data_IF_815358350193
#
_entry.id   IF_815358350193
#
_cell.length_a   1.000
_cell.length_b   1.000
_cell.length_c   1.000
_cell.angle_alpha   90.00
_cell.angle_beta   90.00
_cell.angle_gamma   90.00
#
_symmetry.space_group_name_H-M   'P 1'
#
loop_
_entity.id
_entity.type
_entity.pdbx_description
1 polymer ?
#
# COMPACT_ATOMS: atom_id res chain seq x y z
N UNK A 1 12.98 -11.97 19.01
CA UNK A 1 11.21 -11.74 18.00
C UNK A 1 11.46 -10.79 17.72
N UNK A 2 10.84 -10.65 16.21
CA UNK A 2 10.58 -9.44 15.67
C UNK A 2 9.15 -9.39 16.25
N UNK A 3 9.12 -7.87 16.29
CA UNK A 3 7.92 -7.06 17.11
C UNK A 3 6.83 -6.62 16.22
N UNK A 4 6.89 -6.49 14.71
CA UNK A 4 6.24 -6.37 13.64
C UNK A 4 5.46 -7.53 12.94
N UNK A 5 3.99 -7.38 12.97
CA UNK A 5 3.06 -8.76 12.37
C UNK A 5 2.56 -7.86 10.93
N UNK A 6 2.79 -8.41 9.72
CA UNK A 6 2.66 -8.06 8.99
C UNK A 6 1.14 -7.83 8.58
N UNK A 7 0.70 -6.88 8.35
CA UNK A 7 -1.15 -6.72 7.67
C UNK A 7 -1.75 -5.73 7.20
N UNK A 8 -2.79 -5.68 6.05
CA UNK A 8 -3.03 -4.81 5.69
C UNK A 8 -3.92 -3.38 6.02
N UNK A 9 -3.70 -2.37 6.00
CA UNK A 9 -4.39 -1.08 6.87
C UNK A 9 -5.50 -0.60 5.76
N UNK A 10 -7.09 -0.49 6.22
CA UNK A 10 -7.36 0.06 5.29
C UNK A 10 -7.70 1.69 5.60
N UNK A 11 -6.95 2.42 4.77
CA UNK A 11 -6.52 3.73 4.95
C UNK A 11 -7.76 4.74 4.20
N UNK A 12 -8.24 4.60 3.97
CA UNK A 12 -9.49 5.23 2.77
C UNK A 12 -10.31 6.30 3.55
N UNK A 13 -10.89 6.39 5.00
CA UNK A 13 -10.95 7.53 5.53
C UNK A 13 -10.07 7.66 6.94
N UNK A 14 -9.03 7.74 6.48
CA UNK A 14 -7.78 7.95 7.87
C UNK A 14 -7.11 9.08 7.53
N UNK A 15 -7.16 10.06 8.54
CA UNK A 15 -6.34 11.08 8.59
C UNK A 15 -4.74 11.05 8.37
N UNK A 16 -4.20 11.61 7.43
CA UNK A 16 -2.42 10.64 7.53
C UNK A 16 -1.59 12.22 7.68
N UNK A 17 -1.12 12.66 8.43
CA UNK A 17 -0.05 13.55 8.83
C UNK A 17 1.34 13.23 8.84
N UNK A 18 1.99 14.12 8.04
CA UNK A 18 3.03 13.87 7.33
C UNK A 18 4.03 15.39 7.91
N UNK A 19 4.72 15.07 8.70
CA UNK A 19 5.98 15.75 9.30
C UNK A 19 7.50 16.01 8.72
N UNK A 20 7.41 16.86 8.25
CA UNK A 20 8.88 16.89 6.49
C UNK A 20 8.33 16.78 5.64
N UNK A 21 8.72 18.06 4.45
CA UNK A 21 8.82 17.98 3.08
C UNK A 21 10.01 17.14 2.12
N UNK A 22 10.94 16.99 3.19
CA UNK A 22 11.81 16.21 1.61
C UNK A 22 11.56 14.82 1.11
N UNK A 23 12.92 14.56 0.53
CA UNK A 23 12.58 13.45 -0.19
C UNK A 23 12.71 11.90 -0.03
N UNK A 24 12.56 11.91 1.40
CA UNK A 24 12.03 10.87 2.35
C UNK A 24 10.26 10.49 2.41
N UNK A 25 10.23 12.10 2.68
CA UNK A 25 8.46 12.36 2.92
C UNK A 25 7.70 11.86 1.46
N UNK A 26 8.19 12.69 0.48
CA UNK A 26 8.13 12.48 -1.04
C UNK A 26 7.98 10.99 -1.97
N UNK A 27 8.92 10.11 -0.87
CA UNK A 27 8.29 8.84 -0.98
C UNK A 27 7.69 7.73 -0.30
N UNK A 28 7.26 8.60 0.94
CA UNK A 28 6.51 7.62 1.45
C UNK A 28 4.49 7.86 1.03
N UNK A 29 4.84 9.59 0.75
CA UNK A 29 3.58 9.89 0.53
C UNK A 29 2.92 9.14 -0.84
N UNK A 30 4.09 9.15 -1.95
CA UNK A 30 4.02 8.01 -2.90
C UNK A 30 3.09 6.78 -2.96
N UNK A 31 3.63 6.39 -1.63
CA UNK A 31 2.80 5.19 -0.75
C UNK A 31 1.54 5.48 -0.76
N UNK A 32 1.44 6.16 0.25
CA UNK A 32 0.11 6.20 1.19
C UNK A 32 -0.48 6.87 0.04
N UNK A 33 -0.88 8.25 -0.90
CA UNK A 33 -1.56 8.60 -1.96
C UNK A 33 -2.62 7.89 -2.35
N UNK A 34 -2.31 6.52 -2.76
CA UNK A 34 -2.63 5.37 -3.47
C UNK A 34 -4.01 4.94 -2.85
N UNK A 35 -4.21 5.45 -1.55
CA UNK A 35 -4.82 4.71 -0.51
C UNK A 35 -6.26 5.38 0.10
N UNK A 36 -5.36 6.72 0.48
CA UNK A 36 -6.00 7.94 0.83
C UNK A 36 -5.62 9.15 0.29
N UNK A 37 -6.57 10.34 0.43
CA UNK A 37 -6.03 11.61 -0.14
C UNK A 37 -6.53 12.54 0.89
N UNK A 38 -6.73 12.16 1.74
CA UNK A 38 -6.63 12.45 3.44
C UNK A 38 -5.33 12.92 3.97
N UNK A 39 -4.50 13.35 3.15
CA UNK A 39 -2.91 13.44 3.66
C UNK A 39 -2.37 15.25 4.01
N UNK A 40 -2.26 15.22 5.04
CA UNK A 40 -1.63 16.94 5.04
C UNK A 40 0.20 16.48 5.80
N UNK A 41 0.70 17.40 4.49
CA UNK A 41 2.13 17.56 4.53
C UNK A 41 2.35 18.75 5.69
N UNK A 42 3.11 19.01 6.56
CA UNK A 42 3.38 19.79 7.35
C UNK A 42 4.89 19.80 7.56
N UNK A 43 5.55 21.08 6.64
CA UNK A 43 7.06 21.36 6.43
C UNK A 43 7.11 22.85 5.74
N UNK A 44 8.11 23.79 6.45
CA UNK A 44 8.31 24.87 5.69
C UNK A 44 8.77 25.03 4.51
N UNK A 45 9.48 24.07 3.40
CA UNK A 45 9.31 23.60 2.30
C UNK A 45 9.01 22.16 1.51
N UNK A 46 8.94 22.01 0.48
CA UNK A 46 8.23 20.60 0.12
C UNK A 46 9.34 20.26 -0.80
N UNK A 47 9.34 19.43 -0.77
CA UNK A 47 10.27 18.60 -2.53
C UNK A 47 9.34 18.45 -3.68
N UNK A 48 9.25 18.78 -5.07
CA UNK A 48 8.85 19.29 -6.21
C UNK A 48 7.93 18.07 -6.37
N UNK A 49 7.98 16.57 -5.97
CA UNK A 49 7.49 15.87 -6.35
C UNK A 49 5.99 16.00 -5.24
N UNK A 50 6.48 16.27 -4.18
CA UNK A 50 5.01 16.60 -3.00
C UNK A 50 4.50 18.36 -3.49
N UNK A 51 5.18 19.29 -3.88
CA UNK A 51 4.21 20.00 -5.23
C UNK A 51 3.41 19.58 -6.01
N UNK A 52 3.87 19.18 -6.67
CA UNK A 52 3.32 18.48 -8.07
C UNK A 52 1.92 18.11 -6.99
N UNK A 53 1.70 17.09 -6.09
CA UNK A 53 0.81 16.66 -5.78
C UNK A 53 -0.16 17.42 -5.16
N UNK A 54 0.56 18.83 -4.78
CA UNK A 54 -0.55 19.63 -3.99
C UNK A 54 -0.94 20.84 -5.12
N UNK A 55 -0.31 20.65 -6.46
CA UNK A 55 -0.66 21.99 -7.43
C UNK A 55 -2.26 21.31 -7.61
N UNK A 56 -1.76 19.75 -7.87
CA UNK A 56 -3.13 18.86 -8.20
C UNK A 56 -4.40 18.78 -7.31
N UNK A 57 -4.39 19.19 -6.49
CA UNK A 57 -5.08 19.05 -5.37
C UNK A 57 -5.20 17.66 -4.47
N UNK A 58 -4.71 16.58 -4.11
CA UNK A 58 -4.42 15.73 -4.40
C UNK A 58 -3.92 15.38 -2.31
N UNK A 59 -3.47 16.51 -2.01
CA UNK A 59 -3.16 16.24 -0.94
C UNK A 59 -2.99 18.26 -0.28
N UNK A 60 -2.78 18.13 1.04
CA UNK A 60 -2.68 19.59 1.51
C UNK A 60 -1.79 19.88 2.42
N UNK A 61 -0.97 21.06 2.28
CA UNK A 61 0.38 20.99 2.46
C UNK A 61 0.26 22.76 3.70
N UNK A 62 0.45 22.60 5.00
CA UNK A 62 1.07 23.33 5.75
C UNK A 62 2.49 24.12 5.65
N UNK A 63 2.55 24.98 4.93
CA UNK A 63 3.87 26.22 5.08
C UNK A 63 4.19 26.82 5.88
N UNK A 64 4.54 25.52 7.24
CA UNK A 64 5.05 26.25 8.48
C UNK A 64 5.93 24.84 9.20
N UNK A 65 6.39 25.21 10.29
CA UNK A 65 7.27 24.14 11.23
C UNK A 65 5.80 23.30 12.12
N UNK A 66 6.04 22.45 12.49
CA UNK A 66 5.63 21.24 13.37
C UNK A 66 5.28 22.22 14.55
N UNK A 67 3.82 21.77 14.91
CA UNK A 67 3.27 22.28 16.51
C UNK A 67 2.81 20.87 17.35
N UNK A 68 3.06 21.00 18.32
CA UNK A 68 2.32 19.76 19.14
C UNK A 68 1.29 18.96 19.00
N UNK A 69 0.17 19.96 18.46
CA UNK A 69 -1.03 19.93 18.34
C UNK A 69 -1.38 18.88 16.93
N UNK A 70 -0.36 18.64 15.88
CA UNK A 70 -0.54 18.73 14.50
C UNK A 70 -0.79 17.21 14.90
N UNK A 71 -0.30 16.35 15.30
CA UNK A 71 -0.53 15.24 15.85
C UNK A 71 -1.75 14.31 16.39
N UNK A 72 -2.02 14.81 17.15
CA UNK A 72 -3.32 14.41 18.19
C UNK A 72 -4.52 13.92 17.79
N UNK A 73 -4.73 14.36 16.49
CA UNK A 73 -5.92 13.46 15.73
C UNK A 73 -5.90 12.65 14.38
N UNK A 74 -4.46 12.28 14.31
CA UNK A 74 -4.16 11.90 13.30
C UNK A 74 -4.30 10.07 13.62
N UNK A 75 -4.93 9.78 12.48
CA UNK A 75 -4.98 7.97 12.29
C UNK A 75 -3.29 7.62 12.06
N UNK A 76 -2.72 8.08 11.30
CA UNK A 76 -1.61 7.53 10.67
C UNK A 76 -0.35 8.65 10.54
N UNK A 77 0.97 8.43 11.66
CA UNK A 77 1.84 9.97 11.00
C UNK A 77 3.00 9.57 10.57
N UNK A 78 3.34 9.87 9.68
CA UNK A 78 4.61 10.05 8.94
C UNK A 78 6.10 10.95 9.54
N UNK A 79 6.73 10.51 10.08
CA UNK A 79 7.61 11.39 10.67
C UNK A 79 9.11 10.98 9.47
N UNK A 80 9.64 12.39 9.05
CA UNK A 80 10.55 12.27 8.45
C UNK A 80 11.21 13.94 7.96
N UNK A 81 11.63 14.16 9.37
CA UNK A 81 12.41 15.39 9.50
C UNK A 81 13.74 15.05 9.33
N UNK A 82 14.65 15.74 9.46
CA UNK A 82 16.57 16.11 9.32
C UNK A 82 16.87 15.98 11.22
N UNK A 83 15.68 16.47 11.68
CA UNK A 83 16.23 16.76 12.99
C UNK A 83 15.40 15.51 14.04
N UNK A 84 16.69 14.82 14.62
CA UNK A 84 16.11 12.87 15.24
C UNK A 84 15.44 13.06 16.24
N UNK A 85 15.89 14.30 17.43
CA UNK A 85 15.26 14.90 18.34
C UNK A 85 13.59 15.22 18.25
N UNK A 86 13.77 16.16 17.70
CA UNK A 86 11.89 16.43 17.32
C UNK A 86 11.47 15.21 16.94
N UNK A 87 12.16 14.35 15.90
CA UNK A 87 11.40 13.09 15.71
C UNK A 87 10.72 12.52 16.40
N UNK A 88 11.84 11.95 17.56
CA UNK A 88 11.35 11.30 18.93
C UNK A 88 10.85 11.92 19.60
N UNK A 89 10.58 13.67 19.69
CA UNK A 89 9.35 14.07 20.42
C UNK A 89 7.74 13.71 20.29
N UNK A 90 7.98 14.04 18.68
CA UNK A 90 6.43 14.07 17.63
C UNK A 90 6.14 12.52 18.05
N UNK A 91 7.32 11.22 17.96
CA UNK A 91 6.61 9.80 18.23
C UNK A 91 5.86 9.98 19.61
N UNK A 92 6.72 10.53 20.50
CA UNK A 92 6.26 10.26 22.19
C UNK A 92 4.76 10.88 22.11
N UNK A 93 4.90 12.18 21.79
CA UNK A 93 3.23 13.48 21.69
C UNK A 93 2.28 12.52 21.08
N UNK A 94 2.78 11.55 20.16
CA UNK A 94 1.45 10.63 19.10
C UNK A 94 0.36 10.12 20.35
N UNK A 95 -0.63 10.06 19.72
CA UNK A 95 -1.53 8.85 20.01
C UNK A 95 -1.24 7.64 20.19
N UNK A 96 -1.08 6.68 21.46
CA UNK A 96 -1.53 5.54 21.69
C UNK A 96 -2.48 4.87 20.33
N UNK A 97 -3.30 4.94 19.69
CA UNK A 97 -4.03 4.59 18.47
C UNK A 97 -3.43 4.88 17.69
N UNK A 98 -2.81 5.68 17.55
CA UNK A 98 -1.77 6.27 15.98
C UNK A 98 -1.02 5.37 15.62
N UNK A 99 -0.83 4.93 13.90
CA UNK A 99 0.06 4.53 13.22
C UNK A 99 1.21 5.27 13.20
N UNK A 100 2.45 4.87 13.63
CA UNK A 100 3.37 6.14 13.55
C UNK A 100 4.54 5.51 12.58
N UNK A 101 4.92 6.13 11.90
CA UNK A 101 6.53 5.64 11.12
C UNK A 101 7.00 7.10 11.40
N UNK A 102 8.65 6.70 11.81
CA UNK A 102 9.48 7.35 11.96
C UNK A 102 10.10 6.94 11.02
N UNK A 103 10.83 8.11 10.05
CA UNK A 103 11.37 7.19 8.68
C UNK A 103 12.78 6.82 9.12
N UNK A 104 13.72 7.46 9.61
CA UNK A 104 14.99 7.42 10.37
C UNK A 104 15.24 6.82 11.35
N UNK A 105 13.91 6.22 12.07
CA UNK A 105 14.42 4.82 13.36
C UNK A 105 13.01 4.21 13.13
N UNK A 106 13.16 3.00 13.01
CA UNK A 106 12.26 1.49 12.65
C UNK A 106 11.48 1.60 13.91
N UNK A 107 12.73 1.75 15.05
CA UNK A 107 12.30 1.37 16.48
C UNK A 107 11.66 2.26 17.28
N UNK A 108 11.67 3.55 16.66
CA UNK A 108 11.01 4.54 17.38
C UNK A 108 9.09 4.74 17.13
N UNK A 109 8.68 3.86 16.11
CA UNK A 109 7.65 3.68 15.58
C UNK A 109 6.98 2.84 15.89
N UNK A 110 5.77 2.60 15.63
CA UNK A 110 4.81 1.69 15.57
C UNK A 110 4.51 0.73 14.37
N UNK A 111 5.08 1.79 12.96
CA UNK A 111 4.44 0.90 12.11
C UNK A 111 5.45 1.08 10.58
N UNK A 112 5.89 0.09 10.02
CA UNK A 112 7.09 0.45 8.71
C UNK A 112 5.92 0.07 7.81
N UNK A 113 7.09 0.34 6.41
CA UNK A 113 6.91 0.65 5.14
C UNK A 113 7.90 -1.26 4.61
N UNK A 114 6.53 -1.55 4.32
CA UNK A 114 7.67 -2.61 3.22
C UNK A 114 8.19 -2.39 2.17
N UNK A 115 8.90 -2.81 1.24
CA UNK A 115 8.80 -2.96 0.05
C UNK A 115 7.78 -3.57 -0.82
N UNK A 116 7.02 -2.75 -2.00
CA UNK A 116 5.48 -3.18 -2.39
C UNK A 116 5.83 -3.07 -3.65
N UNK A 117 4.82 -4.35 -3.97
CA UNK A 117 4.59 -4.77 -5.58
C UNK A 117 2.91 -4.09 -5.71
N UNK A 118 2.63 -3.75 -6.68
CA UNK A 118 1.10 -3.54 -6.79
C UNK A 118 0.97 -4.36 -8.38
N UNK A 119 -0.23 -4.99 -8.62
CA UNK A 119 -0.61 -5.44 -9.94
C UNK A 119 -2.12 -5.80 -9.63
N UNK A 120 -3.05 -4.57 -10.69
CA UNK A 120 -4.31 -4.28 -9.76
C UNK A 120 -4.64 -4.83 -8.53
N UNK A 121 -5.88 -5.81 -8.15
CA UNK A 121 -5.91 -6.39 -6.87
C UNK A 121 -4.77 -7.05 -6.30
N UNK A 122 -3.61 -7.71 -6.89
CA UNK A 122 -2.51 -8.62 -6.25
C UNK A 122 -1.18 -7.29 -5.88
N UNK A 123 -1.14 -7.21 -4.32
CA UNK A 123 -0.42 -6.58 -3.41
C UNK A 123 0.66 -7.78 -2.74
N UNK A 124 1.86 -7.63 -2.99
CA UNK A 124 3.04 -8.35 -2.15
C UNK A 124 3.85 -7.41 -2.05
N UNK A 125 4.29 -7.92 -0.37
CA UNK A 125 5.09 -7.37 0.21
C UNK A 125 6.31 -7.74 0.91
N UNK A 126 7.39 -7.10 0.67
CA UNK A 126 8.63 -7.34 1.17
C UNK A 126 9.44 -7.12 1.97
N UNK A 127 9.72 -7.37 3.78
CA UNK A 127 10.34 -6.76 4.24
C UNK A 127 11.26 -7.70 5.48
N UNK A 128 12.62 -7.39 5.99
CA UNK A 128 13.60 -7.75 6.18
C UNK A 128 13.63 -6.94 7.75
N UNK A 129 12.74 -6.64 8.37
CA UNK A 129 12.65 -5.85 9.16
C UNK A 129 13.52 -4.95 9.09
N UNK A 130 14.54 -4.65 8.27
CA UNK A 130 15.71 -3.02 8.21
C UNK A 130 17.38 -4.54 8.23
N UNK A 131 17.24 -5.77 8.95
CA UNK A 131 18.34 -6.65 8.74
C UNK A 131 18.98 -6.35 6.91
N UNK A 132 18.42 -6.49 6.28
CA UNK A 132 19.29 -6.35 4.77
C UNK A 132 18.39 -5.54 3.87
N UNK A 133 18.78 -3.87 3.29
CA UNK A 133 17.83 -3.37 2.69
C UNK A 133 18.17 -4.17 1.59
N UNK A 134 19.43 -4.52 0.79
CA UNK A 134 19.77 -5.31 -0.26
C UNK A 134 18.99 -6.25 -0.67
N UNK A 135 18.56 -7.26 0.28
CA UNK A 135 17.98 -8.36 -0.01
C UNK A 135 16.67 -8.26 -0.24
N UNK A 136 16.03 -7.00 0.29
CA UNK A 136 14.83 -6.60 0.37
C UNK A 136 14.66 -6.23 -1.22
N UNK A 137 15.50 -5.74 -1.58
CA UNK A 137 15.95 -4.95 -2.93
C UNK A 137 15.94 -6.23 -3.92
N UNK A 138 16.60 -6.91 -3.93
CA UNK A 138 16.90 -8.38 -4.82
C UNK A 138 15.54 -8.90 -4.60
N UNK A 139 15.17 -9.85 -3.23
CA UNK A 139 13.73 -10.05 -3.41
C UNK A 139 12.81 -9.68 -4.46
N UNK A 140 12.38 -8.10 -3.59
CA UNK A 140 11.33 -7.63 -4.59
C UNK A 140 12.12 -7.12 -6.30
N UNK A 141 12.70 -7.19 -6.63
CA UNK A 141 12.97 -7.44 -8.25
C UNK A 141 12.92 -8.79 -8.62
N UNK A 142 13.14 -10.00 -8.09
CA UNK A 142 12.58 -11.13 -8.11
C UNK A 142 10.91 -11.40 -8.54
N UNK A 143 10.23 -10.65 -7.58
CA UNK A 143 9.06 -11.17 -7.69
C UNK A 143 8.66 -10.34 -8.60
N UNK A 144 8.70 -9.01 -9.14
CA UNK A 144 8.50 -8.21 -10.30
C UNK A 144 8.75 -8.43 -11.47
N UNK A 145 9.60 -9.24 -11.72
CA UNK A 145 9.68 -10.18 -12.71
C UNK A 145 9.03 -11.68 -13.01
N UNK A 146 8.62 -12.42 -11.77
CA UNK A 146 7.84 -13.53 -11.71
C UNK A 146 6.28 -12.98 -11.53
N UNK A 147 6.01 -11.83 -11.04
CA UNK A 147 4.69 -11.33 -11.26
C UNK A 147 4.37 -9.66 -11.95
N UNK A 148 4.79 -10.20 -13.24
CA UNK A 148 4.74 -8.95 -14.42
C UNK A 148 3.69 -8.24 -14.21
N UNK A 149 3.37 -7.56 -15.02
CA UNK A 149 2.20 -6.46 -15.22
C UNK A 149 1.02 -7.12 -16.19
N UNK A 150 1.20 -8.40 -17.11
CA UNK A 150 0.16 -9.34 -17.18
C UNK A 150 -0.75 -9.71 -15.97
N UNK A 151 -0.07 -9.77 -14.76
CA UNK A 151 -0.76 -10.31 -14.04
C UNK A 151 -2.28 -9.59 -13.31
N UNK A 152 -2.08 -8.44 -13.67
CA UNK A 152 -3.21 -6.98 -13.68
C UNK A 152 -4.18 -7.49 -13.87
N UNK A 153 -4.38 -7.89 -15.51
CA UNK A 153 -5.77 -8.31 -16.12
C UNK A 153 -5.94 -9.64 -15.69
N UNK A 154 -4.95 -10.31 -15.97
CA UNK A 154 -5.45 -11.58 -15.10
C UNK A 154 -5.90 -12.11 -13.66
N UNK A 155 -5.33 -11.49 -12.66
CA UNK A 155 -6.71 -11.32 -11.53
C UNK A 155 -7.74 -10.43 -11.42
N UNK A 156 -7.99 -9.69 -12.49
CA UNK A 156 -9.25 -8.99 -12.56
C UNK A 156 -10.08 -10.16 -13.76
N UNK A 157 -9.64 -10.74 -14.23
CA UNK A 157 -10.24 -12.25 -14.94
C UNK A 157 -10.53 -13.21 -13.47
N UNK A 158 -9.54 -13.73 -12.73
CA UNK A 158 -9.95 -14.21 -12.00
C UNK A 158 -10.86 -13.97 -10.48
N UNK A 159 -10.65 -12.32 -10.27
CA UNK A 159 -12.27 -11.71 -9.06
C UNK A 159 -13.17 -11.65 -10.19
N UNK A 160 -13.38 -11.73 -11.69
CA UNK A 160 -14.84 -11.63 -11.94
C UNK A 160 -15.44 -12.99 -11.99
N UNK A 161 -14.35 -14.14 -12.43
CA UNK A 161 -14.88 -15.39 -12.31
C UNK A 161 -15.66 -16.16 -11.03
N UNK A 162 -14.32 -15.67 -9.82
CA UNK A 162 -14.93 -15.69 -8.69
C UNK A 162 -16.64 -15.28 -8.46
N UNK A 163 -16.61 -14.01 -8.44
CA UNK A 163 -17.91 -13.65 -8.44
C UNK A 163 -19.21 -14.36 -9.13
N UNK A 164 -19.06 -14.94 -10.46
CA UNK A 164 -20.12 -15.30 -11.28
C UNK A 164 -20.16 -16.71 -10.83
N UNK A 165 -19.45 -17.44 -10.81
CA UNK A 165 -19.10 -19.07 -9.94
C UNK A 165 -19.72 -18.68 -8.65
N UNK A 166 -19.90 -17.75 -7.85
CA UNK A 166 -20.58 -18.12 -6.49
C UNK A 166 -22.33 -18.11 -7.13
N UNK A 167 -22.90 -17.45 -7.86
CA UNK A 167 -24.28 -17.56 -8.24
C UNK A 167 -24.72 -18.50 -9.51
N UNK A 168 -23.80 -19.35 -9.78
CA UNK A 168 -23.65 -20.53 -10.40
C UNK A 168 -24.92 -21.61 -9.57
N UNK A 169 -25.34 -22.37 -10.57
CA UNK A 169 -26.46 -24.07 -9.54
C UNK A 169 -25.29 -24.57 -9.59
N UNK A 170 -23.93 -24.91 -9.91
CA UNK A 170 -22.63 -25.91 -9.62
C UNK A 170 -22.67 -26.13 -7.62
N UNK A 171 -22.54 -27.25 -7.47
CA UNK A 171 -22.09 -27.92 -6.61
C UNK A 171 -20.62 -27.40 -5.63
N UNK A 172 -20.78 -27.18 -4.43
CA UNK A 172 -19.30 -26.65 -4.00
C UNK A 172 -17.83 -27.36 -4.46
N UNK A 173 -17.99 -28.43 -4.77
CA UNK A 173 -17.11 -28.89 -5.42
C UNK A 173 -16.46 -28.72 -6.20
N UNK A 174 -17.58 -28.88 -7.15
CA UNK A 174 -17.45 -27.92 -9.00
C UNK A 174 -17.11 -27.00 -8.88
N UNK A 175 -17.56 -25.83 -7.92
CA UNK A 175 -17.09 -24.44 -7.59
C UNK A 175 -15.60 -24.43 -7.36
N UNK A 176 -15.18 -25.21 -6.38
CA UNK A 176 -13.94 -25.51 -6.10
C UNK A 176 -13.10 -25.09 -7.21
N UNK A 177 -13.48 -26.55 -7.69
CA UNK A 177 -12.52 -27.16 -8.81
C UNK A 177 -12.58 -26.15 -10.15
N UNK A 178 -13.15 -25.50 -10.35
CA UNK A 178 -13.41 -24.63 -11.59
C UNK A 178 -12.66 -23.38 -11.09
N UNK A 179 -12.53 -22.92 -10.20
CA UNK A 179 -11.76 -21.94 -9.64
C UNK A 179 -10.36 -22.11 -9.78
N UNK A 180 -9.84 -23.29 -9.26
CA UNK A 180 -8.40 -24.44 -9.41
C UNK A 180 -8.36 -23.94 -10.24
N UNK A 181 -9.02 -24.80 -11.67
CA UNK A 181 -8.57 -24.95 -12.99
C UNK A 181 -8.07 -23.36 -13.39
N UNK A 182 -8.40 -22.66 -13.34
CA UNK A 182 -8.29 -21.31 -13.54
C UNK A 182 -7.41 -20.38 -12.86
N UNK A 183 -6.42 -21.15 -12.44
CA UNK A 183 -5.30 -21.02 -12.08
C UNK A 183 -4.20 -21.27 -12.99
N UNK A 184 -4.35 -22.29 -14.26
CA UNK A 184 -3.70 -22.50 -15.45
C UNK A 184 -2.60 -21.46 -16.22
N UNK A 185 -1.86 -21.67 -17.02
CA UNK A 185 -1.36 -20.31 -17.15
C UNK A 185 -1.68 -20.00 -18.65
N UNK A 186 -2.54 -20.71 -19.60
CA UNK A 186 -3.34 -20.65 -20.49
C UNK A 186 -4.63 -19.26 -20.21
N UNK A 187 -4.67 -19.09 -19.27
CA UNK A 187 -5.79 -17.91 -18.89
C UNK A 187 -4.78 -16.65 -18.81
N UNK A 188 -3.85 -16.32 -19.07
CA UNK A 188 -2.69 -15.12 -19.50
C UNK A 188 -3.19 -14.56 -20.60
N UNK A 189 -3.86 -15.36 -21.37
CA UNK A 189 -4.38 -15.51 -22.78
C UNK A 189 -6.01 -14.55 -22.45
N UNK A 190 -5.64 -13.51 -23.08
CA UNK A 190 -7.11 -12.91 -23.14
C UNK A 190 -8.39 -13.43 -23.47
N UNK A 191 -8.05 -14.23 -25.05
CA UNK A 191 -8.88 -15.31 -25.96
C UNK A 191 -9.29 -16.26 -24.90
N UNK A 192 -9.15 -17.01 -23.91
CA UNK A 192 -9.47 -17.74 -23.11
C UNK A 192 -10.03 -16.63 -21.52
N UNK A 193 -10.28 -16.28 -21.13
CA UNK A 193 -10.41 -15.26 -20.55
C UNK A 193 -11.93 -14.77 -21.33
N UNK A 194 -12.06 -14.15 -21.99
CA UNK A 194 -13.33 -14.05 -22.61
C UNK A 194 -14.24 -15.53 -22.89
N UNK A 195 -13.81 -16.62 -23.52
CA UNK A 195 -14.09 -17.75 -23.59
C UNK A 195 -15.07 -18.46 -22.25
N UNK A 196 -14.09 -18.10 -21.38
CA UNK A 196 -14.43 -19.13 -19.80
C UNK A 196 -15.53 -17.87 -19.24
N UNK A 197 -15.52 -16.51 -19.40
CA UNK A 197 -16.66 -15.69 -19.25
C UNK A 197 -17.89 -15.87 -19.72
N UNK A 198 -17.72 -15.99 -20.94
CA UNK A 198 -18.91 -16.39 -21.77
C UNK A 198 -19.81 -17.69 -21.48
N UNK A 199 -18.69 -18.99 -20.82
CA UNK A 199 -19.54 -19.83 -20.60
C UNK A 199 -19.62 -19.75 -19.32
N UNK A 200 -19.15 -19.41 -18.41
CA UNK A 200 -19.64 -18.86 -16.47
C UNK A 200 -21.28 -18.18 -16.81
N UNK A 201 -21.19 -16.96 -17.77
CA UNK A 201 -22.59 -16.46 -18.11
C UNK A 201 -23.67 -17.60 -18.50
N UNK A 202 -23.48 -18.51 -19.07
CA UNK A 202 -24.21 -19.34 -19.49
C UNK A 202 -24.87 -20.61 -18.56
N UNK A 203 -23.93 -20.22 -17.17
CA UNK A 203 -24.68 -21.02 -16.09
C UNK A 203 -25.19 -20.53 -14.80
N UNK A 204 -25.41 -19.16 -15.13
CA UNK A 204 -26.39 -18.48 -14.27
C UNK A 204 -27.46 -18.04 -14.58
#
# INVERSE_FOLDING_TARGET
>A
MTSHMPIMVDLHNKDVVVIGGGKVAARRINVVVRYTHNITVISPEVHDDIRALIEQGTIHWQARRYRGNDVQNADFIIIATDNSELNDSISRESSSSALVNVASNAEAGNATFPSIIHRGKLTLSVSTNGASPQLTKQIKNELETKYDESYESYIDFLNQCRIKVKHTSLSTSEKQSLLKSLLSEEYFSQIQQQEMIHYLDRLI
#
